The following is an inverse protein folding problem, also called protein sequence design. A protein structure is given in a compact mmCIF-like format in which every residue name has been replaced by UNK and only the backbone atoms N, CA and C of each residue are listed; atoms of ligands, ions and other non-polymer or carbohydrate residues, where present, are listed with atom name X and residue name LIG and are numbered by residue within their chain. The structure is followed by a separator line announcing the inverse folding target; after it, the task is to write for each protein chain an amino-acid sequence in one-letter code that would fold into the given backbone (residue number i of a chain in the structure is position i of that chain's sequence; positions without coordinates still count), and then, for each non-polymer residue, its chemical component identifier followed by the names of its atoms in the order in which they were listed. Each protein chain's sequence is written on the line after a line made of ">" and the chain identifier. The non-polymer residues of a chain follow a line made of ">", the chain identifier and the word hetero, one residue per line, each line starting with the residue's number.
data_IF_010762307414
#
_entry.id   IF_010762307414
#
_cell.length_a   1.000
_cell.length_b   1.000
_cell.length_c   1.000
_cell.angle_alpha   90.00
_cell.angle_beta   90.00
_cell.angle_gamma   90.00
#
_symmetry.space_group_name_H-M   'P 1'
#
loop_
_entity.id
_entity.type
_entity.pdbx_description
1 polymer ?
#
# COMPACT_ATOMS: atom_id res chain seq x y z
N UNK A 1 -1.76 -31.32 -6.51
CA UNK A 1 -1.56 -30.42 -6.69
C UNK A 1 -1.51 -29.72 -6.90
N UNK A 2 -1.96 -30.06 -6.92
CA UNK A 2 -1.68 -29.02 -6.70
C UNK A 2 -1.60 -28.14 -6.31
N UNK A 3 -1.82 -28.20 -6.74
CA UNK A 3 -1.39 -27.42 -7.05
C UNK A 3 -1.22 -26.53 -6.66
N UNK A 4 -1.58 -26.84 -6.20
CA UNK A 4 -1.49 -25.83 -6.39
C UNK A 4 -0.79 -25.06 -6.61
N UNK A 5 -0.95 -24.97 -6.25
CA UNK A 5 -0.73 -24.36 -7.22
C UNK A 5 -0.38 -23.01 -7.35
N UNK A 6 -1.65 -23.13 -7.33
CA UNK A 6 -1.61 -21.18 -7.88
C UNK A 6 -0.81 -21.04 -6.54
N UNK A 7 -0.73 -21.07 -5.83
CA UNK A 7 -0.14 -20.38 -4.99
C UNK A 7 1.27 -19.90 -5.25
N UNK A 8 1.70 -21.21 -5.58
CA UNK A 8 3.12 -21.38 -6.38
C UNK A 8 3.35 -20.89 -7.38
N UNK A 9 2.42 -20.43 -8.44
CA UNK A 9 2.23 -19.54 -9.42
C UNK A 9 2.72 -18.42 -9.37
N UNK A 10 2.46 -17.85 -7.81
CA UNK A 10 2.00 -16.21 -7.61
C UNK A 10 3.44 -15.86 -7.36
N UNK A 11 4.41 -15.29 -7.91
CA UNK A 11 5.51 -14.74 -7.39
C UNK A 11 5.11 -13.30 -6.43
N UNK A 12 5.90 -13.49 -5.07
CA UNK A 12 5.38 -12.15 -4.18
C UNK A 12 6.26 -10.83 -4.48
N UNK A 13 5.20 -9.87 -4.49
CA UNK A 13 5.52 -8.65 -5.08
C UNK A 13 5.94 -7.49 -4.14
N UNK A 14 5.61 -8.05 -2.72
CA UNK A 14 6.02 -7.18 -1.57
C UNK A 14 4.97 -7.14 -0.68
N UNK A 15 4.51 -6.17 0.01
CA UNK A 15 3.95 -6.29 1.28
C UNK A 15 3.49 -4.59 1.91
N UNK A 16 2.52 -3.81 2.43
CA UNK A 16 2.97 -2.90 3.23
C UNK A 16 2.36 -3.09 4.51
N UNK A 17 3.11 -2.43 5.50
CA UNK A 17 3.18 -2.60 7.48
C UNK A 17 2.80 -1.52 7.34
N UNK A 18 1.37 -1.60 8.06
CA UNK A 18 0.97 -0.72 8.63
C UNK A 18 0.48 -0.07 9.51
N UNK A 19 0.79 0.81 10.46
CA UNK A 19 1.10 0.96 12.14
C UNK A 19 -0.08 2.02 11.92
N UNK A 20 -0.78 1.96 13.03
CA UNK A 20 -2.34 3.10 13.06
C UNK A 20 -1.89 3.33 14.39
N UNK A 21 -1.55 4.74 14.84
CA UNK A 21 -0.79 5.34 15.44
C UNK A 21 -1.92 5.67 16.90
N UNK A 22 -3.30 5.21 16.45
CA UNK A 22 -4.50 5.13 17.61
C UNK A 22 -3.57 3.89 18.65
N UNK A 23 -3.74 2.62 18.33
CA UNK A 23 -3.30 1.91 18.99
C UNK A 23 -2.38 0.86 18.88
N UNK A 24 -1.08 1.51 18.13
CA UNK A 24 -0.27 1.19 17.82
C UNK A 24 -0.09 -0.38 16.91
N UNK A 25 -1.29 -0.71 16.15
CA UNK A 25 -1.98 -1.73 15.53
C UNK A 25 -0.75 -1.48 14.48
N UNK A 26 -0.32 -2.97 14.32
CA UNK A 26 0.54 -3.02 12.61
C UNK A 26 0.18 -4.44 12.29
N UNK A 27 -0.25 -3.91 10.73
CA UNK A 27 -0.79 -5.03 10.11
C UNK A 27 -0.30 -5.36 9.07
N UNK A 28 0.04 -6.38 8.44
CA UNK A 28 0.85 -6.75 7.39
C UNK A 28 0.42 -7.14 5.95
N UNK A 29 -0.23 -6.14 4.89
CA UNK A 29 -1.12 -6.38 3.68
C UNK A 29 0.15 -6.87 2.63
N UNK A 30 -0.04 -8.10 2.45
CA UNK A 30 0.60 -8.33 0.86
C UNK A 30 0.05 -7.65 -0.54
N UNK A 31 0.76 -6.83 -1.38
CA UNK A 31 0.52 -6.13 -2.97
C UNK A 31 0.29 -7.26 -3.59
N UNK A 32 -0.55 -6.74 -4.70
CA UNK A 32 -0.89 -7.87 -5.90
C UNK A 32 -0.30 -6.80 -7.35
N UNK A 33 0.47 -7.72 -8.39
CA UNK A 33 0.74 -6.78 -9.41
C UNK A 33 -0.68 -5.70 -9.68
N UNK A 34 -0.41 -4.58 -9.91
CA UNK A 34 -1.19 -3.72 -10.93
C UNK A 34 -1.66 -2.73 -9.29
N UNK A 35 -2.95 -2.42 -9.58
CA UNK A 35 -3.14 -1.35 -9.04
C UNK A 35 -3.48 -1.79 -7.43
N UNK A 36 -3.20 -1.76 -6.61
CA UNK A 36 -3.77 -1.52 -5.15
C UNK A 36 -4.36 -0.55 -4.00
N UNK A 37 -5.44 -0.43 -4.49
CA UNK A 37 -6.03 0.40 -3.88
C UNK A 37 -6.09 0.63 -2.14
N UNK A 38 -5.87 1.83 -1.54
CA UNK A 38 -5.57 1.50 0.54
C UNK A 38 -6.62 2.27 0.92
N UNK A 39 -6.97 2.04 1.95
CA UNK A 39 -8.04 2.62 2.79
C UNK A 39 -8.32 2.33 3.99
N UNK A 40 -9.41 2.74 4.76
CA UNK A 40 -9.67 2.29 5.70
C UNK A 40 -10.80 1.12 5.31
N UNK A 41 -10.79 0.13 5.88
CA UNK A 41 -11.81 -0.88 6.36
C UNK A 41 -13.35 -0.38 6.77
N UNK A 42 -13.67 -1.06 5.62
CA UNK A 42 -15.66 -0.46 5.76
C UNK A 42 -16.54 -1.74 5.30
N UNK A 43 -16.94 -2.26 5.64
CA UNK A 43 -18.25 -3.10 5.13
C UNK A 43 -18.39 -2.42 3.92
N UNK A 44 -18.71 -3.55 2.48
CA UNK A 44 -19.36 -2.77 1.50
C UNK A 44 -18.13 -2.26 0.78
N UNK A 45 -17.01 -1.68 1.26
CA UNK A 45 -16.09 -0.81 0.28
C UNK A 45 -15.30 -2.08 -0.39
N UNK A 46 -15.11 -1.73 -1.50
CA UNK A 46 -14.52 -2.77 -2.88
C UNK A 46 -12.80 -2.96 -2.98
N UNK A 47 -12.52 -1.84 -2.13
CA UNK A 47 -11.29 -1.68 -2.40
C UNK A 47 -10.49 -2.85 -2.37
N UNK A 48 -9.19 -3.48 -2.76
CA UNK A 48 -8.34 -4.19 -2.52
C UNK A 48 -7.62 -4.26 -1.14
N UNK A 49 -7.42 -3.55 -0.58
CA UNK A 49 -6.11 -3.08 0.16
C UNK A 49 -6.10 -2.04 1.13
N UNK A 50 -6.96 -3.15 2.44
CA UNK A 50 -8.07 -2.52 3.11
C UNK A 50 -6.89 -2.53 4.56
N UNK A 51 -7.58 -1.60 5.34
CA UNK A 51 -6.78 -1.95 7.11
C UNK A 51 -7.96 -1.33 7.68
N UNK A 52 -7.66 -1.86 8.88
CA UNK A 52 -8.26 -1.80 9.96
C UNK A 52 -7.43 -0.24 11.08
N UNK A 53 -8.66 0.99 10.67
CA UNK A 53 -8.42 2.31 11.74
C UNK A 53 -9.62 2.46 12.18
N UNK A 54 -9.80 3.20 13.40
CA UNK A 54 -11.40 3.68 13.32
C UNK A 54 -10.85 5.86 12.94
N UNK A 55 -9.41 5.86 12.23
CA UNK A 55 -9.50 7.43 12.22
C UNK A 55 -9.91 8.04 11.00
N UNK A 56 -10.50 8.59 11.15
CA UNK A 56 -11.92 9.31 9.60
C UNK A 56 -10.94 9.79 8.96
N UNK A 57 -9.47 10.52 9.37
CA UNK A 57 -8.88 10.91 8.54
C UNK A 57 -8.65 10.51 7.23
N UNK A 58 -8.37 8.78 7.54
CA UNK A 58 -8.49 7.85 6.59
C UNK A 58 -9.30 8.07 5.74
N UNK A 59 -9.25 8.34 4.21
CA UNK A 59 -10.36 7.94 3.20
C UNK A 59 -10.53 6.48 3.00
N UNK A 60 -11.81 5.74 3.00
CA UNK A 60 -11.98 5.17 2.29
C UNK A 60 -11.38 4.45 0.94
N UNK A 61 -11.22 4.83 0.15
CA UNK A 61 -10.55 5.29 -1.21
C UNK A 61 -9.33 6.58 -1.07
N UNK A 62 -8.23 6.32 -0.54
CA UNK A 62 -7.04 7.07 -0.25
C UNK A 62 -6.28 7.14 -1.04
N UNK A 63 -5.54 6.28 -1.73
CA UNK A 63 -4.31 6.41 -2.17
C UNK A 63 -3.97 5.04 -3.07
N UNK A 64 -3.16 4.86 -4.10
CA UNK A 64 -3.31 3.67 -4.93
C UNK A 64 -1.65 3.54 -4.84
N UNK A 65 -0.78 2.00 -4.77
CA UNK A 65 0.09 1.93 -4.93
C UNK A 65 0.12 1.08 -6.42
N UNK A 66 0.42 1.56 -7.47
CA UNK A 66 0.92 0.46 -9.01
C UNK A 66 2.01 0.09 -8.52
N UNK A 67 1.72 -1.77 -8.83
CA UNK A 67 3.13 -2.65 -8.68
C UNK A 67 3.13 -3.00 -10.27
N UNK A 68 4.07 -3.06 -10.89
CA UNK A 68 4.41 -3.68 -12.18
C UNK A 68 5.92 -4.24 -12.25
N UNK A 69 6.54 -4.50 -13.29
CA UNK A 69 7.51 -4.81 -13.45
C UNK A 69 8.34 -3.96 -14.85
N UNK A 70 9.67 -3.64 -14.87
CA UNK A 70 10.28 -2.53 -15.32
C UNK A 70 11.19 -4.04 -16.62
N UNK A 71 11.86 -3.59 -17.30
CA UNK A 71 12.02 -3.96 -18.51
C UNK A 71 13.10 -4.81 -18.10
N UNK A 72 13.71 -4.91 -16.86
CA UNK A 72 14.80 -5.92 -16.09
C UNK A 72 13.90 -6.65 -15.61
N UNK A 73 12.93 -6.79 -15.53
CA UNK A 73 11.68 -7.61 -14.56
C UNK A 73 11.81 -7.53 -13.13
N UNK A 74 12.25 -6.50 -12.53
CA UNK A 74 12.70 -5.61 -11.60
C UNK A 74 11.28 -5.13 -11.06
N UNK A 75 10.63 -5.26 -10.24
CA UNK A 75 9.28 -4.33 -9.36
C UNK A 75 9.79 -3.18 -9.41
N UNK A 76 8.25 -2.51 -9.77
CA UNK A 76 8.33 -1.23 -9.66
C UNK A 76 7.25 -0.37 -9.01
N UNK A 77 7.28 0.82 -7.63
CA UNK A 77 6.47 0.57 -6.96
C UNK A 77 6.45 2.29 -7.05
N UNK A 78 4.77 2.72 -7.22
CA UNK A 78 4.31 4.12 -7.56
C UNK A 78 3.05 4.41 -6.88
N UNK A 79 3.37 5.42 -6.31
CA UNK A 79 2.45 5.72 -5.40
C UNK A 79 1.75 7.07 -5.74
N UNK A 80 0.44 6.80 -5.68
CA UNK A 80 -0.66 8.40 -5.63
C UNK A 80 -1.41 8.31 -4.77
N UNK A 81 -2.11 9.89 -4.97
CA UNK A 81 -2.91 9.78 -3.95
C UNK A 81 -4.17 9.83 -4.51
N UNK A 82 -4.99 9.56 -4.27
CA UNK A 82 -6.46 9.32 -4.90
C UNK A 82 -7.44 10.45 -4.56
N UNK A 83 -7.03 11.76 -4.65
CA UNK A 83 -7.84 13.01 -4.28
C UNK A 83 -7.91 12.60 -2.40
N UNK A 84 -7.52 12.74 -1.80
CA UNK A 84 -8.15 12.26 -0.48
C UNK A 84 -7.86 13.57 0.27
N UNK A 85 -8.59 13.41 1.43
CA UNK A 85 -9.25 14.63 1.90
C UNK A 85 -7.87 15.06 2.95
N UNK A 86 -7.16 14.09 3.57
CA UNK A 86 -6.02 14.69 4.67
C UNK A 86 -4.55 14.47 3.43
N UNK A 87 -4.78 13.91 2.25
CA UNK A 87 -3.49 13.92 1.47
C UNK A 87 -2.72 12.71 1.84
N UNK A 88 -1.43 12.45 1.19
CA UNK A 88 -0.64 11.15 1.33
C UNK A 88 0.94 11.86 1.45
N UNK A 89 1.48 11.41 2.52
CA UNK A 89 2.69 12.51 2.30
C UNK A 89 4.43 11.41 2.61
N UNK A 90 5.10 11.39 1.55
CA UNK A 90 6.53 10.68 1.46
C UNK A 90 7.24 11.54 2.18
N UNK A 91 7.53 10.64 3.52
CA UNK A 91 8.52 11.66 4.40
C UNK A 91 8.18 12.73 4.56
N UNK A 92 7.37 12.81 5.11
CA UNK A 92 6.61 13.90 5.78
C UNK A 92 6.38 15.57 4.70
N UNK A 93 6.10 14.63 3.32
CA UNK A 93 5.94 15.98 2.14
C UNK A 93 5.10 15.27 1.16
N UNK A 94 4.22 16.17 1.16
CA UNK A 94 2.85 15.75 0.81
C UNK A 94 3.11 15.51 -1.18
N UNK A 95 2.48 14.44 -1.50
CA UNK A 95 2.63 14.39 -3.24
C UNK A 95 1.37 15.38 -3.82
N UNK A 96 1.14 16.13 -4.50
CA UNK A 96 0.48 16.29 -4.93
C UNK A 96 -1.05 15.57 -5.87
N UNK A 97 -2.04 15.47 -5.64
CA UNK A 97 -2.98 15.05 -6.29
C UNK A 97 -2.61 14.49 -7.69
N UNK A 98 -2.60 14.06 -8.55
CA UNK A 98 -2.02 13.40 -9.81
C UNK A 98 -0.34 12.96 -10.09
N UNK A 99 0.38 13.93 -8.87
CA UNK A 99 1.67 12.94 -9.07
C UNK A 99 1.55 11.57 -9.06
N UNK A 100 2.84 10.64 -9.66
CA UNK A 100 3.06 9.60 -9.49
C UNK A 100 4.39 9.80 -8.96
N UNK A 101 5.00 8.90 -7.51
CA UNK A 101 5.82 8.91 -7.28
C UNK A 101 6.33 7.64 -6.99
N UNK A 102 7.29 7.27 -8.10
CA UNK A 102 8.00 6.09 -7.51
C UNK A 102 8.63 5.93 -5.87
N UNK A 103 8.21 4.71 -5.94
CA UNK A 103 8.73 4.54 -4.43
C UNK A 103 9.54 3.14 -4.37
N UNK A 104 10.64 2.99 -2.93
CA UNK A 104 10.74 2.09 -3.16
C UNK A 104 10.86 0.69 -1.57
N UNK A 105 11.18 -0.07 -1.33
CA UNK A 105 11.40 -0.82 -0.49
C UNK A 105 11.94 0.27 0.37
N UNK A 106 11.19 0.32 2.04
CA UNK A 106 11.46 0.77 2.49
C UNK A 106 11.46 2.17 3.17
N UNK A 107 10.67 2.45 1.76
CA UNK A 107 10.03 4.09 1.51
C UNK A 107 8.74 3.93 3.18
N UNK A 108 8.87 4.99 3.55
CA UNK A 108 7.60 5.30 4.85
C UNK A 108 6.68 6.51 4.38
N UNK A 109 5.58 6.08 3.80
CA UNK A 109 4.01 7.06 3.70
C UNK A 109 3.25 7.07 4.57
N UNK A 110 2.57 8.29 4.95
CA UNK A 110 1.53 9.23 5.74
C UNK A 110 0.29 8.78 4.94
N UNK A 111 -0.72 8.67 5.66
CA UNK A 111 -2.03 8.61 4.88
C UNK A 111 -3.18 8.84 6.55
N UNK A 112 -3.24 10.12 6.60
CA UNK A 112 -4.38 10.54 8.20
C UNK A 112 -2.70 10.88 8.95
N UNK A 113 -3.38 9.85 10.62
CA UNK A 113 -2.60 9.43 11.37
C UNK A 113 -2.19 8.05 11.03
N UNK A 114 -2.11 7.64 9.89
CA UNK A 114 -1.47 5.96 9.92
C UNK A 114 0.08 5.78 9.06
N UNK A 115 0.93 5.39 9.55
CA UNK A 115 2.47 5.13 8.96
C UNK A 115 2.02 3.86 7.84
N UNK A 116 2.93 4.09 6.83
CA UNK A 116 3.05 2.62 6.31
C UNK A 116 3.96 2.56 5.27
N UNK A 117 4.74 1.46 5.77
CA UNK A 117 5.88 1.37 4.88
C UNK A 117 6.39 0.38 4.08
N UNK A 118 6.62 0.55 2.80
CA UNK A 118 6.64 -0.37 1.71
C UNK A 118 7.57 -1.47 2.18
N UNK A 119 7.41 -2.60 1.56
CA UNK A 119 8.08 -4.09 2.03
C UNK A 119 8.48 -4.72 0.67
N UNK A 120 9.33 -4.61 0.02
CA UNK A 120 9.61 -5.63 -1.78
C UNK A 120 9.97 -7.36 -0.61
N UNK A 121 9.66 -8.24 -2.26
CA UNK A 121 9.57 -9.65 -1.34
C UNK A 121 10.58 -9.58 -1.08
N UNK A 122 11.75 -9.59 -1.11
CA UNK A 122 12.87 -10.10 -0.76
C UNK A 122 13.25 -9.72 1.06
N UNK A 123 12.54 -8.83 1.26
CA UNK A 123 13.13 -8.11 2.50
C UNK A 123 12.37 -8.91 3.67
N UNK A 124 13.73 -8.60 5.05
CA UNK A 124 13.55 -9.77 6.12
C UNK A 124 13.30 -8.95 7.07
N UNK A 125 12.19 -8.67 7.92
CA UNK A 125 11.81 -8.41 9.00
C UNK A 125 12.78 -8.14 10.16
#
# INVERSE_FOLDING_TARGET
>A
MADSNASTEETPCGSIVVIENVFHYKQIIPLQMGDNVIGRHQKGNPINTAFETVDPSVDLNHCTINVSRDKQGRLKYILRDNNSNTGTFVENVEIPPRERRVIESGTLFTIGGTSIILKGPDEED
#
